data_IF_418599616839
#
_entry.id   IF_418599616839
#
_cell.length_a   1.000
_cell.length_b   1.000
_cell.length_c   1.000
_cell.angle_alpha   90.00
_cell.angle_beta   90.00
_cell.angle_gamma   90.00
#
_symmetry.space_group_name_H-M   'P 1'
#
loop_
_entity.id
_entity.type
_entity.pdbx_description
1 polymer ?
#
# COMPACT_ATOMS: atom_id res chain seq x y z
N UNK A 1 4.99 4.64 13.96
CA UNK A 1 4.85 5.54 13.38
C UNK A 1 5.88 5.58 12.49
N UNK A 2 6.87 5.83 11.93
CA UNK A 2 8.29 6.02 11.06
C UNK A 2 8.08 4.69 9.84
N UNK A 3 8.57 3.42 10.49
CA UNK A 3 8.50 2.24 9.40
C UNK A 3 7.27 2.21 8.77
N UNK A 4 6.05 2.52 9.70
CA UNK A 4 4.76 2.66 8.99
C UNK A 4 4.35 3.37 7.88
N UNK A 5 5.11 4.54 7.55
CA UNK A 5 5.12 5.47 6.67
C UNK A 5 5.98 5.49 5.60
N UNK A 6 7.17 4.55 5.91
CA UNK A 6 8.54 4.23 4.91
C UNK A 6 7.14 2.87 3.86
N UNK A 7 6.57 1.91 4.60
CA UNK A 7 5.94 0.89 4.18
C UNK A 7 4.60 1.47 3.32
N UNK A 8 4.13 2.88 3.67
CA UNK A 8 3.11 3.09 3.00
C UNK A 8 3.60 4.15 1.98
N UNK A 9 4.61 4.38 2.07
CA UNK A 9 5.58 5.05 1.29
C UNK A 9 6.01 4.76 -0.10
N UNK A 10 6.18 3.25 -0.10
CA UNK A 10 6.24 2.20 -1.12
C UNK A 10 5.36 1.47 -2.01
N UNK A 11 4.51 1.16 -1.40
CA UNK A 11 2.73 1.10 -1.49
C UNK A 11 2.57 1.74 -2.43
N UNK A 12 2.17 3.14 -2.19
CA UNK A 12 1.95 4.66 -3.37
C UNK A 12 3.00 4.26 -4.63
N UNK A 13 4.25 3.94 -4.41
CA UNK A 13 4.91 3.43 -5.60
C UNK A 13 5.13 2.71 -6.72
N UNK A 14 4.51 1.60 -5.94
CA UNK A 14 3.69 0.52 -6.97
C UNK A 14 2.45 0.32 -7.75
N UNK A 15 1.69 1.36 -6.89
CA UNK A 15 0.67 1.90 -7.30
C UNK A 15 0.52 3.18 -8.41
N UNK A 16 1.55 3.68 -7.81
CA UNK A 16 1.76 4.72 -9.47
C UNK A 16 1.92 3.87 -10.44
N UNK A 17 2.60 2.55 -10.27
CA UNK A 17 3.41 1.81 -11.42
C UNK A 17 1.89 1.52 -12.23
N UNK A 18 1.16 0.27 -11.28
CA UNK A 18 -0.24 -0.26 -11.79
C UNK A 18 -1.18 0.83 -12.48
N UNK A 19 -1.50 2.40 -12.10
CA UNK A 19 -2.78 2.94 -12.26
C UNK A 19 -1.60 3.77 -13.25
N UNK A 20 -0.51 4.03 -13.88
CA UNK A 20 0.20 4.43 -15.07
C UNK A 20 0.17 5.82 -14.31
N UNK A 21 0.36 6.11 -13.17
CA UNK A 21 0.16 7.48 -12.22
C UNK A 21 1.06 8.37 -13.23
N UNK A 22 1.02 9.65 -14.11
CA UNK A 22 2.65 10.31 -14.32
C UNK A 22 2.97 11.36 -13.05
N UNK A 23 2.12 12.15 -12.39
CA UNK A 23 2.24 12.77 -11.73
C UNK A 23 1.66 12.63 -10.09
N UNK A 24 2.55 12.56 -8.97
CA UNK A 24 2.28 12.77 -7.27
C UNK A 24 2.67 13.99 -6.86
N UNK A 25 1.71 14.03 -6.03
CA UNK A 25 2.23 15.32 -4.95
C UNK A 25 2.96 16.59 -6.13
N UNK A 26 2.53 16.72 -7.28
CA UNK A 26 3.10 17.98 -8.07
C UNK A 26 4.63 17.41 -8.37
N UNK A 27 4.97 16.45 -8.81
CA UNK A 27 5.89 16.15 -8.93
C UNK A 27 5.99 14.95 -9.84
N UNK A 28 7.08 14.27 -10.95
CA UNK A 28 6.93 13.26 -11.56
C UNK A 28 7.13 11.89 -10.28
N UNK A 29 6.30 10.81 -10.83
CA UNK A 29 6.47 9.78 -9.93
C UNK A 29 7.63 9.07 -10.46
N UNK A 30 7.71 8.20 -9.24
CA UNK A 30 9.24 7.79 -8.90
C UNK A 30 9.00 6.18 -10.42
N UNK A 31 8.76 5.64 -11.01
CA UNK A 31 8.86 4.82 -12.21
C UNK A 31 9.12 5.76 -13.55
N UNK A 32 8.65 6.80 -13.63
CA UNK A 32 9.05 7.74 -14.80
C UNK A 32 10.67 8.55 -15.11
N UNK A 33 11.06 8.31 -13.28
CA UNK A 33 12.54 9.18 -13.25
C UNK A 33 13.09 8.22 -13.55
N UNK A 34 13.09 7.31 -12.76
CA UNK A 34 14.15 5.91 -12.38
C UNK A 34 13.80 4.48 -13.14
N UNK A 35 12.79 4.69 -13.82
CA UNK A 35 12.49 3.02 -14.43
C UNK A 35 11.59 2.74 -13.45
N UNK A 36 10.48 1.63 -14.10
CA UNK A 36 10.03 0.52 -13.67
C UNK A 36 10.92 -0.12 -12.65
N UNK A 37 11.77 -1.09 -13.46
CA UNK A 37 12.06 -2.04 -12.94
C UNK A 37 13.43 -1.60 -11.15
N UNK A 38 13.64 -0.28 -11.49
CA UNK A 38 14.38 0.30 -10.01
C UNK A 38 13.64 0.81 -8.97
N UNK A 39 12.03 0.89 -9.27
CA UNK A 39 11.39 2.08 -8.56
C UNK A 39 10.93 0.07 -7.40
N UNK A 40 10.47 -1.04 -8.78
CA UNK A 40 9.95 -2.39 -7.84
C UNK A 40 10.98 -2.79 -6.79
N UNK A 41 12.17 -3.09 -7.16
CA UNK A 41 12.89 -3.28 -6.40
C UNK A 41 13.63 -2.58 -5.58
N UNK A 42 13.52 -1.42 -5.52
CA UNK A 42 13.50 -0.55 -3.87
C UNK A 42 12.33 -0.63 -3.57
N UNK A 43 10.97 -0.69 -3.76
CA UNK A 43 10.01 -1.10 -2.86
C UNK A 43 9.88 -2.31 -2.43
N UNK A 44 10.08 -3.15 -3.05
CA UNK A 44 10.32 -4.84 -2.29
C UNK A 44 11.57 -4.81 -1.48
N UNK A 45 12.87 -3.80 -1.63
CA UNK A 45 13.69 -3.73 -0.36
C UNK A 45 13.50 -3.57 0.85
N UNK A 46 12.73 -2.33 0.83
CA UNK A 46 12.17 -1.68 1.61
C UNK A 46 11.15 -2.10 2.62
N UNK A 47 9.74 -2.82 2.07
CA UNK A 47 8.93 -3.77 2.47
C UNK A 47 10.11 -5.27 3.47
N UNK A 48 11.01 -5.63 2.94
CA UNK A 48 11.98 -6.19 3.55
C UNK A 48 12.75 -5.64 4.85
N UNK A 49 13.03 -4.39 4.70
CA UNK A 49 13.63 -3.80 5.44
C UNK A 49 12.75 -3.50 7.08
N UNK A 50 11.52 -3.35 6.68
CA UNK A 50 9.84 -3.34 7.49
C UNK A 50 9.78 -4.48 8.24
N UNK A 51 10.43 -5.60 7.94
CA UNK A 51 10.17 -6.99 8.54
C UNK A 51 11.23 -7.05 9.48
N UNK A 52 12.62 -7.00 9.02
CA UNK A 52 13.91 -6.65 9.55
C UNK A 52 13.69 -5.99 10.93
N UNK A 53 13.33 -4.59 10.93
CA UNK A 53 12.68 -3.88 12.33
C UNK A 53 11.93 -4.40 12.97
N UNK A 54 10.55 -5.04 12.57
CA UNK A 54 9.57 -5.40 13.29
C UNK A 54 10.10 -7.23 14.36
N UNK A 55 11.46 -7.46 13.41
CA UNK A 55 11.65 -8.80 14.11
C UNK A 55 12.83 -8.25 15.29
N UNK A 56 13.44 -7.01 15.16
CA UNK A 56 14.78 -6.17 16.56
C UNK A 56 13.82 -6.22 17.48
N UNK A 57 11.96 -5.66 17.23
CA UNK A 57 11.27 -5.47 18.69
C UNK A 57 10.86 -6.05 19.36
N UNK A 58 11.15 -7.80 19.21
CA UNK A 58 10.93 -8.59 20.06
C UNK A 58 9.57 -9.00 20.64
N UNK A 59 8.44 -7.96 19.29
CA UNK A 59 7.18 -8.26 20.02
C UNK A 59 5.86 -9.15 19.18
N UNK A 60 5.74 -10.11 19.64
CA UNK A 60 5.10 -11.19 18.47
C UNK A 60 3.37 -10.29 18.07
N UNK A 61 2.87 -9.35 19.06
CA UNK A 61 1.70 -8.92 18.74
C UNK A 61 1.74 -7.82 17.86
N UNK A 62 3.33 -7.33 17.77
CA UNK A 62 3.49 -6.13 16.70
C UNK A 62 3.94 -6.74 15.56
N UNK A 63 4.34 -7.92 14.97
CA UNK A 63 4.79 -8.59 14.12
C UNK A 63 3.71 -8.84 13.31
N UNK A 64 2.28 -9.87 14.16
CA UNK A 64 0.93 -10.07 13.95
C UNK A 64 0.26 -9.32 13.30
N UNK A 65 0.48 -7.39 14.06
CA UNK A 65 -0.45 -7.02 13.24
C UNK A 65 0.32 -6.45 12.59
N UNK A 66 1.65 -6.28 11.95
CA UNK A 66 2.17 -6.29 10.80
C UNK A 66 1.66 -7.24 9.86
N UNK A 67 1.58 -8.55 9.74
CA UNK A 67 1.32 -9.43 9.22
C UNK A 67 -0.24 -9.47 8.32
N UNK A 68 -1.00 -9.04 9.63
CA UNK A 68 -2.39 -8.71 9.22
C UNK A 68 -2.69 -7.47 8.49
N UNK A 69 -1.87 -6.65 8.89
CA UNK A 69 -2.13 -5.13 7.87
C UNK A 69 -1.75 -5.67 6.55
N UNK A 70 -0.47 -6.07 6.38
CA UNK A 70 0.00 -6.26 4.77
C UNK A 70 -1.01 -7.42 4.35
N UNK A 71 -0.81 -8.40 4.78
CA UNK A 71 -2.46 -9.25 4.09
C UNK A 71 -3.82 -8.27 4.25
N UNK A 72 -3.97 -7.77 4.61
CA UNK A 72 -5.48 -6.61 4.23
C UNK A 72 -5.54 -5.95 3.01
N UNK A 73 -3.79 -5.14 3.04
CA UNK A 73 -3.84 -4.53 2.13
C UNK A 73 -3.38 -5.20 0.54
N UNK A 74 -2.79 -6.00 0.72
CA UNK A 74 -2.41 -6.60 -0.36
C UNK A 74 -3.92 -7.83 -1.65
N UNK A 75 -4.95 -8.01 -0.52
CA UNK A 75 -6.51 -8.73 -0.64
C UNK A 75 -6.98 -7.51 -0.96
N UNK A 76 -7.04 -6.30 -0.48
CA UNK A 76 -7.91 -5.17 -1.33
C UNK A 76 -7.26 -4.29 -2.74
N UNK A 77 -5.69 -4.71 -2.61
CA UNK A 77 -4.93 -4.56 -4.38
C UNK A 77 -5.53 -5.83 -5.07
N UNK A 78 -5.35 -6.45 -4.48
CA UNK A 78 -6.02 -7.69 -5.93
C UNK A 78 -7.66 -7.62 -6.36
N UNK A 79 -8.18 -7.50 -4.87
CA UNK A 79 -9.46 -7.30 -5.21
C UNK A 79 -9.57 -5.70 -6.48
N UNK A 80 -9.41 -4.68 -5.90
CA UNK A 80 -8.89 -3.88 -7.27
C UNK A 80 -8.88 -3.65 -8.33
N UNK A 81 -7.57 -4.33 -8.72
CA UNK A 81 -6.96 -5.34 -9.55
C UNK A 81 -7.84 -5.97 -10.71
N UNK A 82 -9.06 -7.54 -9.95
CA UNK A 82 -9.51 -8.00 -10.16
C UNK A 82 -10.55 -7.39 -11.23
N UNK A 83 -10.98 -6.96 -10.11
CA UNK A 83 -12.24 -5.95 -10.53
C UNK A 83 -12.32 -4.60 -11.95
N UNK A 84 -11.01 -3.69 -11.89
CA UNK A 84 -10.78 -3.25 -13.18
C UNK A 84 -10.54 -4.01 -14.42
N UNK A 85 -10.07 -5.05 -14.50
CA UNK A 85 -9.42 -5.84 -15.26
C UNK A 85 -10.90 -6.86 -16.03
N UNK A 86 -11.51 -6.90 -15.39
CA UNK A 86 -13.06 -7.77 -15.44
C UNK A 86 -14.30 -6.80 -15.85
N UNK A 87 -13.62 -5.06 -15.93
CA UNK A 87 -14.96 -4.08 -15.96
C UNK A 87 -16.19 -4.47 -14.86
N UNK A 88 -16.00 -4.95 -13.56
CA UNK A 88 -16.86 -4.98 -12.65
C UNK A 88 -17.22 -4.29 -11.85
N UNK A 89 -18.58 -3.40 -11.27
CA UNK A 89 -18.62 -2.63 -11.10
C UNK A 89 -18.82 -3.29 -9.68
N UNK A 90 -18.13 -2.92 -8.55
CA UNK A 90 -18.66 -3.75 -6.98
C UNK A 90 -19.79 -2.85 -6.17
N UNK A 91 -20.08 -3.60 -5.70
CA UNK A 91 -21.66 -3.38 -4.76
C UNK A 91 -20.99 -2.10 -3.72
N UNK A 92 -21.75 -1.51 -3.17
CA UNK A 92 -21.13 -0.60 -2.05
C UNK A 92 -20.59 -1.24 -0.75
N UNK A 93 -21.23 -2.71 -0.48
CA UNK A 93 -20.63 -3.17 0.40
C UNK A 93 -18.74 -3.82 0.27
N UNK A 94 -18.42 -4.03 -1.01
CA UNK A 94 -18.01 -4.54 -1.43
C UNK A 94 -16.80 -3.46 -2.10
N UNK A 95 -17.22 -2.34 -2.25
CA UNK A 95 -16.53 -0.99 -2.38
C UNK A 95 -15.89 -0.49 -1.19
N UNK A 96 -17.11 -0.49 0.01
CA UNK A 96 -16.40 -0.28 1.44
C UNK A 96 -15.51 -1.15 1.73
N UNK A 97 -15.35 -2.91 2.15
CA UNK A 97 -14.81 -3.65 2.36
C UNK A 97 -13.19 -2.92 1.59
N UNK A 98 -13.46 -3.42 0.06
CA UNK A 98 -12.25 -2.63 -1.00
C UNK A 98 -11.51 -1.54 -0.26
N UNK A 99 -12.13 -0.50 0.37
CA UNK A 99 -11.52 1.13 0.53
C UNK A 99 -11.03 0.73 2.03
N UNK A 100 -11.72 -0.50 2.60
CA UNK A 100 -10.81 -0.45 4.07
C UNK A 100 -9.78 -1.46 4.14
N UNK A 101 -9.92 -2.36 3.32
CA UNK A 101 -8.72 -3.17 3.48
C UNK A 101 -7.78 -2.19 2.30
N UNK A 102 -7.64 -1.37 1.68
CA UNK A 102 -6.60 -0.86 0.45
C UNK A 102 -6.15 0.28 0.73
N UNK A 103 -7.36 1.09 1.43
CA UNK A 103 -6.67 2.18 2.05
C UNK A 103 -7.07 3.20 2.92
N UNK A 104 -7.66 2.81 4.10
CA UNK A 104 -7.96 2.89 5.33
C UNK A 104 -7.05 2.03 6.32
N UNK A 105 -6.36 2.53 6.48
CA UNK A 105 -5.82 2.25 8.62
C UNK A 105 -6.56 2.82 9.32
N UNK A 106 -7.42 2.80 9.54
CA UNK A 106 -8.61 3.71 10.90
C UNK A 106 -8.09 3.81 11.83
N UNK A 107 -6.77 2.59 12.32
CA UNK A 107 -6.36 2.59 13.92
C UNK A 107 -4.94 3.50 13.79
N UNK A 108 -4.40 3.60 13.13
CA UNK A 108 -3.29 4.22 12.56
C UNK A 108 -2.79 5.45 11.72
N UNK A 109 -3.72 6.31 11.20
CA UNK A 109 -3.40 7.17 10.46
C UNK A 109 -4.93 8.36 10.70
N UNK A 110 -3.84 9.44 11.14
CA UNK A 110 -5.44 10.40 12.03
C UNK A 110 -5.45 11.10 10.41
N UNK A 111 -6.13 10.50 9.36
CA UNK A 111 -6.17 11.56 8.11
C UNK A 111 -7.83 11.33 8.48
N UNK A 112 -8.34 12.45 8.34
CA UNK A 112 -9.83 12.47 8.18
C UNK A 112 -9.98 12.78 6.96
N UNK A 113 -11.09 11.91 6.31
CA UNK A 113 -11.87 12.25 4.90
C UNK A 113 -11.91 13.14 4.49
N UNK A 114 -11.32 14.20 3.99
CA UNK A 114 -12.04 14.93 3.13
C UNK A 114 -12.80 14.62 2.23
N UNK A 115 -14.27 14.52 2.59
CA UNK A 115 -15.18 15.00 1.03
C UNK A 115 -14.75 15.82 0.75
#
# INVERSE_FOLDING_TARGET
>A
RLVMNEIFGDESRIDDIQDGTIIRRRKLCAHLVYGIGRTVNISCRLLVRCFEMFSTVDNLAAMKSLSDTCKGFLHGQVMDVSRREKSICPTEDEYKLMVLNSKHLPHLTSRRPTY
#
